data_IF_997890562391
#
_entry.id   IF_997890562391
#
_cell.length_a   1.000
_cell.length_b   1.000
_cell.length_c   1.000
_cell.angle_alpha   90.00
_cell.angle_beta   90.00
_cell.angle_gamma   90.00
#
_symmetry.space_group_name_H-M   'P 1'
#
loop_
_entity.id
_entity.type
_entity.pdbx_description
1 polymer ?
#
# COMPACT_ATOMS: atom_id res chain seq x y z
N UNK A 1 1.39 -18.92 7.46
CA UNK A 1 1.43 -18.32 6.55
C UNK A 1 0.30 -18.55 5.95
N UNK A 2 -0.19 -17.00 5.03
CA UNK A 2 -1.29 -17.01 4.01
C UNK A 2 -0.58 -16.09 3.61
N UNK A 3 -0.65 -16.66 1.57
CA UNK A 3 -0.80 -16.19 0.39
C UNK A 3 -2.14 -15.79 -0.80
N UNK A 4 -2.55 -15.16 -0.57
CA UNK A 4 -3.85 -14.77 -1.66
C UNK A 4 -3.97 -14.00 -2.45
N UNK A 5 -3.84 -13.89 -3.63
CA UNK A 5 -3.29 -13.08 -5.07
C UNK A 5 -4.66 -13.51 -5.89
N UNK A 6 -5.44 -12.39 -6.50
CA UNK A 6 -6.35 -12.18 -7.78
C UNK A 6 -5.11 -12.30 -9.03
N UNK A 7 -4.99 -13.51 -9.65
CA UNK A 7 -4.17 -13.73 -10.23
C UNK A 7 -4.62 -13.65 -12.08
N UNK A 8 -4.24 -12.50 -12.63
CA UNK A 8 -4.56 -12.57 -13.47
C UNK A 8 -4.27 -13.77 -14.69
N UNK A 9 -5.50 -14.48 -15.59
CA UNK A 9 -4.97 -15.60 -16.10
C UNK A 9 -5.46 -14.71 -17.71
N UNK A 10 -6.69 -14.33 -17.84
CA UNK A 10 -7.15 -13.58 -19.42
C UNK A 10 -7.16 -12.08 -19.61
N UNK A 11 -7.02 -11.66 -20.51
CA UNK A 11 -6.80 -10.32 -20.56
C UNK A 11 -5.85 -9.82 -21.77
N UNK A 12 -5.60 -8.59 -22.26
CA UNK A 12 -4.49 -8.21 -22.67
C UNK A 12 -2.77 -8.50 -21.92
N UNK A 13 -1.94 -9.09 -23.29
CA UNK A 13 -1.18 -9.08 -22.70
C UNK A 13 -0.19 -8.70 -21.89
N UNK A 14 0.15 -7.62 -22.68
CA UNK A 14 1.09 -6.65 -22.18
C UNK A 14 0.67 -5.66 -20.65
N UNK A 15 -0.66 -5.97 -20.00
CA UNK A 15 -1.27 -5.58 -19.27
C UNK A 15 -1.23 -7.05 -18.09
N UNK A 16 -1.36 -8.49 -18.48
CA UNK A 16 -1.37 -9.36 -17.59
C UNK A 16 -0.05 -9.03 -17.34
N UNK A 17 0.97 -9.50 -18.25
CA UNK A 17 2.19 -10.02 -17.74
C UNK A 17 3.19 -8.32 -16.95
N UNK A 18 2.48 -7.20 -17.08
CA UNK A 18 2.87 -6.19 -16.50
C UNK A 18 1.92 -6.06 -14.59
N UNK A 19 1.27 -6.66 -14.44
CA UNK A 19 0.57 -7.01 -12.90
C UNK A 19 1.12 -8.61 -12.94
N UNK A 20 1.49 -9.58 -13.59
CA UNK A 20 2.29 -10.94 -13.09
C UNK A 20 3.76 -10.41 -12.37
N UNK A 21 4.34 -9.56 -13.40
CA UNK A 21 5.22 -8.81 -12.86
C UNK A 21 5.60 -8.18 -11.21
N UNK A 22 4.48 -7.43 -11.16
CA UNK A 22 4.41 -6.69 -10.67
C UNK A 22 4.33 -7.46 -8.52
N UNK A 23 2.85 -8.90 -9.39
CA UNK A 23 2.67 -9.58 -7.81
C UNK A 23 4.13 -10.25 -7.61
N UNK A 24 4.91 -10.90 -8.43
CA UNK A 24 6.24 -11.55 -8.23
C UNK A 24 7.07 -10.17 -7.29
N UNK A 25 7.08 -9.11 -8.02
CA UNK A 25 7.92 -7.87 -7.24
C UNK A 25 7.63 -7.83 -5.77
N UNK A 26 6.20 -7.78 -5.42
CA UNK A 26 5.18 -7.27 -4.35
C UNK A 26 5.68 -8.60 -3.46
N UNK A 27 5.75 -10.06 -3.78
CA UNK A 27 6.52 -10.90 -2.72
C UNK A 27 7.70 -11.41 -2.43
N UNK A 28 8.54 -10.38 -3.28
CA UNK A 28 10.12 -10.76 -3.21
C UNK A 28 10.79 -10.37 -4.30
N UNK A 29 10.46 -10.68 -5.58
CA UNK A 29 11.00 -10.40 -6.71
C UNK A 29 12.07 -11.88 -6.98
N UNK A 30 11.98 -12.98 -6.35
CA UNK A 30 13.24 -13.80 -6.29
C UNK A 30 12.56 -15.14 -7.11
N UNK A 31 10.87 -15.22 -7.63
CA UNK A 31 11.14 -16.87 -8.54
C UNK A 31 11.54 -16.17 -9.77
N UNK A 32 12.18 -17.16 -10.23
CA UNK A 32 12.55 -17.15 -11.73
C UNK A 32 11.89 -17.90 -12.54
N UNK A 33 11.00 -18.75 -11.96
CA UNK A 33 10.25 -19.18 -13.11
C UNK A 33 8.88 -18.92 -14.12
N UNK A 34 8.09 -19.65 -14.46
CA UNK A 34 6.74 -18.99 -15.63
C UNK A 34 6.18 -18.05 -14.91
N UNK A 35 5.72 -17.05 -15.06
CA UNK A 35 5.14 -16.09 -14.08
C UNK A 35 3.57 -16.10 -15.13
N UNK A 36 3.52 -17.14 -15.67
CA UNK A 36 1.96 -17.56 -16.10
C UNK A 36 1.56 -18.74 -15.21
N UNK A 37 2.28 -19.23 -14.44
CA UNK A 37 2.03 -20.43 -13.43
C UNK A 37 1.66 -19.78 -11.85
N UNK A 38 0.26 -19.01 -11.61
CA UNK A 38 0.50 -18.11 -10.85
C UNK A 38 0.53 -19.07 -9.08
N UNK A 39 -0.22 -20.36 -9.03
CA UNK A 39 -0.10 -21.27 -8.02
C UNK A 39 1.26 -21.50 -7.99
N UNK A 40 2.22 -21.97 -8.52
CA UNK A 40 3.72 -21.93 -8.92
C UNK A 40 4.53 -21.35 -8.06
N UNK A 41 4.12 -19.80 -8.54
CA UNK A 41 4.79 -18.69 -7.42
C UNK A 41 4.35 -18.37 -6.29
N UNK A 42 2.97 -18.79 -6.19
CA UNK A 42 2.49 -18.81 -4.65
C UNK A 42 2.98 -19.71 -3.70
N UNK A 43 3.17 -20.70 -4.47
CA UNK A 43 3.68 -21.64 -3.55
C UNK A 43 4.89 -21.80 -3.10
N UNK A 44 6.10 -20.87 -4.13
CA UNK A 44 7.41 -20.36 -4.24
C UNK A 44 8.05 -19.61 -2.70
N UNK A 45 6.68 -18.94 -2.53
CA UNK A 45 6.77 -17.72 -1.70
C UNK A 45 6.42 -18.12 -0.25
N UNK A 46 5.32 -18.99 -0.06
CA UNK A 46 5.09 -19.50 1.30
C UNK A 46 6.03 -20.29 1.81
N UNK A 47 6.66 -20.91 0.61
CA UNK A 47 7.54 -22.26 1.26
C UNK A 47 8.86 -21.52 1.89
N UNK A 48 9.22 -20.13 0.94
CA UNK A 48 10.39 -19.85 1.45
C UNK A 48 9.89 -18.83 2.77
N UNK A 49 8.89 -17.90 2.73
CA UNK A 49 8.65 -17.63 4.05
C UNK A 49 8.37 -18.08 4.95
N UNK A 50 7.42 -19.70 5.23
CA UNK A 50 7.67 -20.55 5.63
C UNK A 50 9.02 -21.10 6.51
N UNK A 51 9.75 -21.24 5.91
CA UNK A 51 11.40 -21.86 6.43
C UNK A 51 12.23 -20.15 7.04
N UNK A 52 11.58 -19.23 6.45
CA UNK A 52 12.21 -18.03 7.18
C UNK A 52 12.11 -17.83 8.90
N UNK A 53 10.46 -17.98 9.06
CA UNK A 53 9.48 -17.93 10.37
C UNK A 53 10.02 -18.91 11.05
N UNK A 54 9.86 -20.09 10.53
CA UNK A 54 10.31 -21.05 11.12
C UNK A 54 11.87 -21.21 12.31
N UNK A 55 13.04 -20.84 11.25
CA UNK A 55 14.12 -19.91 11.76
C UNK A 55 14.35 -19.08 12.46
N UNK A 56 13.69 -17.83 12.57
CA UNK A 56 13.21 -16.51 13.01
C UNK A 56 12.71 -17.59 14.46
N UNK A 57 11.75 -18.12 14.63
CA UNK A 57 10.81 -18.88 15.26
C UNK A 57 12.13 -19.33 16.96
N UNK A 58 12.87 -20.48 16.14
CA UNK A 58 13.68 -21.08 16.70
C UNK A 58 14.95 -20.58 17.38
N UNK A 59 15.32 -19.46 16.54
CA UNK A 59 16.42 -18.22 17.10
C UNK A 59 15.84 -17.59 18.42
N UNK A 60 14.89 -17.12 18.70
CA UNK A 60 14.14 -16.86 19.54
C UNK A 60 13.48 -17.41 20.76
N UNK A 61 12.94 -18.83 20.49
CA UNK A 61 13.07 -20.02 21.32
C UNK A 61 14.36 -20.00 22.29
N UNK A 62 15.52 -20.31 21.63
CA UNK A 62 16.85 -20.41 22.39
C UNK A 62 16.84 -19.64 22.69
N UNK A 63 17.07 -18.06 22.57
CA UNK A 63 17.63 -16.74 23.06
C UNK A 63 16.46 -16.86 24.44
N UNK A 64 15.38 -17.21 24.50
CA UNK A 64 14.25 -17.14 25.74
C UNK A 64 14.49 -18.32 26.76
N UNK A 65 15.48 -19.26 26.25
CA UNK A 65 15.33 -20.87 27.40
C UNK A 65 14.57 -21.60 27.15
N UNK A 66 13.82 -21.67 25.76
CA UNK A 66 12.52 -22.65 25.37
C UNK A 66 11.44 -22.30 26.34
N UNK A 67 11.07 -21.03 26.53
CA UNK A 67 10.14 -20.32 26.63
C UNK A 67 8.57 -20.65 26.31
N UNK A 68 7.97 -21.45 26.57
CA UNK A 68 6.52 -22.19 25.55
C UNK A 68 5.72 -21.42 24.98
N UNK A 69 5.99 -19.96 26.30
CA UNK A 69 4.21 -19.37 26.15
C UNK A 69 4.85 -17.79 25.25
N UNK A 70 5.29 -18.54 23.93
CA UNK A 70 5.54 -17.82 22.81
C UNK A 70 4.47 -17.72 22.18
N UNK A 71 3.95 -16.29 21.85
CA UNK A 71 2.62 -16.19 20.65
C UNK A 71 2.85 -16.84 19.24
N UNK A 72 2.15 -17.26 18.71
CA UNK A 72 2.12 -17.88 17.42
C UNK A 72 2.39 -16.56 16.44
N UNK A 73 3.89 -16.84 15.39
CA UNK A 73 4.26 -15.94 14.55
C UNK A 73 3.56 -16.41 13.63
N UNK A 74 3.24 -14.90 12.79
CA UNK A 74 2.36 -15.06 11.35
C UNK A 74 2.74 -14.04 10.32
N UNK A 75 2.57 -14.47 9.49
CA UNK A 75 2.70 -13.67 7.85
C UNK A 75 2.07 -13.75 6.87
N UNK A 76 0.68 -13.03 6.19
CA UNK A 76 -0.55 -13.16 5.56
C UNK A 76 -0.15 -12.00 4.29
N UNK A 77 -0.02 -12.32 2.99
CA UNK A 77 0.08 -11.56 1.87
C UNK A 77 -1.73 -11.88 1.60
N UNK A 78 -2.61 -10.32 1.32
CA UNK A 78 -3.18 -10.32 0.43
C UNK A 78 -3.07 -9.42 -0.48
N UNK A 79 -3.44 -9.98 -2.19
CA UNK A 79 -3.41 -9.18 -3.21
C UNK A 79 -4.11 -9.14 -3.83
N UNK A 80 -5.71 -7.70 -4.25
CA UNK A 80 -6.86 -8.04 -4.85
C UNK A 80 -6.27 -6.98 -5.89
N UNK A 81 -7.39 -7.42 -7.12
CA UNK A 81 -7.16 -6.40 -7.84
C UNK A 81 -9.03 -5.96 -7.14
N UNK A 82 -9.16 -4.77 -6.84
CA UNK A 82 -10.04 -3.58 -6.32
C UNK A 82 -10.98 -2.76 -7.36
N UNK A 83 -10.35 -2.33 -7.85
CA UNK A 83 -10.81 -1.73 -8.94
C UNK A 83 -10.73 -2.21 -10.31
N UNK A 84 -11.75 -1.74 -11.23
CA UNK A 84 -11.70 -2.33 -12.51
C UNK A 84 -12.46 -1.63 -13.68
N UNK A 85 -11.93 -0.41 -14.60
CA UNK A 85 -12.27 0.52 -15.29
C UNK A 85 -12.36 0.13 -16.65
N UNK A 86 -12.90 1.10 -17.53
CA UNK A 86 -12.53 0.94 -19.28
C UNK A 86 -11.16 1.29 -19.15
N UNK A 87 -10.41 2.24 -18.38
CA UNK A 87 -9.03 2.44 -18.44
C UNK A 87 -7.60 2.30 -17.89
N UNK A 88 -8.08 1.54 -16.72
CA UNK A 88 -7.77 1.48 -15.44
C UNK A 88 -7.71 0.48 -14.97
N UNK A 89 -6.97 -0.37 -13.90
CA UNK A 89 -7.21 -1.40 -12.57
C UNK A 89 -6.35 -1.01 -11.85
N UNK A 90 -6.81 -1.37 -10.74
CA UNK A 90 -5.97 -1.18 -9.11
C UNK A 90 -6.10 -2.68 -8.45
N UNK A 91 -5.30 -2.63 -8.11
CA UNK A 91 -4.19 -3.59 -6.80
C UNK A 91 -4.15 -3.05 -5.50
N UNK A 92 -5.17 -3.61 -4.45
CA UNK A 92 -4.11 -3.39 -2.98
C UNK A 92 -3.94 -4.54 -2.78
N UNK A 93 -2.30 -4.16 -1.98
CA UNK A 93 -1.82 -4.97 -1.22
C UNK A 93 -1.99 -5.17 0.21
N UNK A 94 -2.36 -5.97 1.08
CA UNK A 94 -2.17 -5.74 2.34
C UNK A 94 -1.55 -7.04 2.96
N UNK A 95 -0.39 -6.37 3.97
CA UNK A 95 0.50 -7.38 4.55
C UNK A 95 0.00 -7.22 5.82
N UNK A 96 0.34 -8.46 6.96
CA UNK A 96 -0.06 -8.39 8.00
C UNK A 96 1.29 -9.45 8.84
N UNK A 97 2.12 -9.14 9.43
CA UNK A 97 2.98 -9.72 9.98
C UNK A 97 3.26 -9.67 11.90
N UNK A 98 3.22 -10.83 12.05
CA UNK A 98 3.72 -10.49 13.73
C UNK A 98 4.41 -11.80 13.56
N UNK A 99 5.86 -11.31 14.10
CA UNK A 99 7.33 -12.57 14.51
C UNK A 99 7.92 -11.86 16.46
N UNK A 100 6.70 -12.08 17.10
CA UNK A 100 7.31 -11.52 18.34
C UNK A 100 6.81 -10.20 18.59
N UNK A 101 7.08 -9.62 19.80
CA UNK A 101 6.88 -8.96 20.65
C UNK A 101 5.67 -7.95 20.78
N UNK A 102 5.30 -6.57 21.11
CA UNK A 102 4.21 -5.70 21.64
C UNK A 102 2.49 -6.32 20.61
N UNK A 103 3.20 -6.18 19.61
CA UNK A 103 2.37 -6.18 18.57
C UNK A 103 2.79 -6.19 17.06
N UNK A 104 1.35 -7.07 16.01
CA UNK A 104 1.93 -6.96 14.41
C UNK A 104 2.19 -5.82 14.06
N UNK A 105 2.98 -6.22 12.69
CA UNK A 105 2.56 -4.70 11.65
C UNK A 105 1.33 -5.08 10.56
N UNK A 106 1.11 -4.49 10.08
CA UNK A 106 0.04 -4.03 9.28
C UNK A 106 0.59 -2.96 7.56
N UNK A 107 0.64 -3.45 6.82
CA UNK A 107 0.45 -2.41 5.35
C UNK A 107 -0.21 -2.46 4.43
N UNK A 108 -0.31 -1.53 3.96
CA UNK A 108 -1.22 -1.41 3.04
C UNK A 108 -0.78 -0.45 1.51
N UNK A 109 -0.95 -1.09 0.36
CA UNK A 109 -0.46 -0.33 -0.93
C UNK A 109 -0.92 -0.46 -2.19
N UNK A 110 -1.52 0.28 -2.63
CA UNK A 110 -2.38 0.49 -3.80
C UNK A 110 -1.30 0.80 -4.82
N UNK A 111 -1.52 0.00 -6.04
CA UNK A 111 -0.81 0.21 -7.68
C UNK A 111 -1.70 0.25 -8.75
N UNK A 112 -1.76 1.16 -9.64
CA UNK A 112 -2.77 1.44 -10.75
C UNK A 112 -1.72 0.99 -11.80
N UNK A 113 -2.44 0.25 -12.52
CA UNK A 113 -2.34 -0.09 -14.33
C UNK A 113 -3.16 -0.08 -14.89
N UNK A 114 -2.57 0.93 -15.89
CA UNK A 114 -3.09 1.42 -17.44
C UNK A 114 -3.59 0.16 -18.40
N UNK A 115 -4.59 -0.06 -18.69
CA UNK A 115 -4.95 -1.00 -19.61
C UNK A 115 -4.61 -0.95 -20.88
N UNK A 116 -4.39 -0.05 -21.56
CA UNK A 116 -3.76 0.70 -23.48
C UNK A 116 -1.83 -0.50 -23.34
N UNK A 117 -1.32 -0.18 -22.22
CA UNK A 117 -0.32 -0.40 -22.23
C UNK A 117 0.50 -1.01 -21.02
N UNK A 118 0.00 -1.21 -20.18
CA UNK A 118 0.55 -1.81 -18.82
C UNK A 118 0.93 -1.02 -17.90
N UNK A 119 1.01 0.10 -18.40
CA UNK A 119 1.90 1.02 -17.42
C UNK A 119 1.78 1.03 -15.90
N UNK A 120 2.54 1.15 -15.12
CA UNK A 120 2.46 0.99 -13.80
C UNK A 120 2.38 2.27 -12.98
N UNK A 121 1.46 2.81 -12.28
CA UNK A 121 1.36 4.33 -12.17
C UNK A 121 2.20 4.02 -10.59
N UNK A 122 3.24 5.19 -10.18
CA UNK A 122 3.50 5.21 -9.04
C UNK A 122 4.01 6.52 -8.82
N UNK A 123 4.94 7.28 -8.28
CA UNK A 123 4.85 8.90 -7.80
C UNK A 123 4.49 9.54 -9.17
N UNK A 124 4.77 9.20 -10.79
CA UNK A 124 4.23 9.84 -11.58
C UNK A 124 3.14 10.09 -12.00
N UNK A 125 2.15 9.87 -10.84
CA UNK A 125 1.03 10.80 -11.14
C UNK A 125 0.69 12.05 -10.79
N UNK A 126 1.59 12.36 -10.20
CA UNK A 126 1.54 13.57 -9.54
C UNK A 126 2.93 14.72 -10.69
N UNK A 127 2.53 15.96 -10.52
CA UNK A 127 3.12 17.13 -11.00
C UNK A 127 4.32 17.32 -10.05
N UNK A 128 5.95 17.92 -10.36
CA UNK A 128 6.52 18.00 -9.18
C UNK A 128 6.42 19.15 -8.68
N UNK A 129 6.21 20.52 -8.91
CA UNK A 129 5.92 21.73 -9.01
C UNK A 129 4.61 21.59 -7.95
N UNK A 130 3.98 21.34 -6.89
CA UNK A 130 2.87 21.40 -5.52
C UNK A 130 3.24 22.61 -5.02
N UNK A 131 2.45 23.20 -4.53
CA UNK A 131 2.45 24.68 -4.08
C UNK A 131 1.09 24.26 -2.63
N UNK A 132 1.72 25.09 -1.59
CA UNK A 132 0.97 25.30 -0.51
C UNK A 132 -0.77 24.80 -0.57
N UNK A 133 -1.80 24.75 -1.25
CA UNK A 133 -2.89 24.46 -1.70
C UNK A 133 -3.08 22.83 -1.44
N UNK A 134 -1.75 21.98 -2.52
CA UNK A 134 -1.64 20.64 -2.77
C UNK A 134 -1.54 20.57 -1.07
N UNK A 135 -0.42 21.31 -0.48
CA UNK A 135 -0.60 20.68 0.80
C UNK A 135 -1.85 20.52 2.21
N UNK A 136 -2.59 21.56 1.85
CA UNK A 136 -3.96 21.74 2.11
C UNK A 136 -5.00 20.05 2.01
N UNK A 137 -4.62 20.00 0.65
CA UNK A 137 -5.15 18.80 0.43
C UNK A 137 -4.74 17.48 1.17
N UNK A 138 -4.13 17.40 1.57
CA UNK A 138 -3.12 16.26 2.51
C UNK A 138 -3.59 16.63 4.17
N UNK A 139 -3.51 17.70 4.18
CA UNK A 139 -3.88 18.17 5.57
C UNK A 139 -5.84 18.11 6.05
N UNK A 140 -6.58 18.38 4.56
CA UNK A 140 -7.81 18.29 4.81
C UNK A 140 -8.19 16.44 5.05
N UNK A 141 -7.59 15.89 4.49
CA UNK A 141 -7.37 14.82 3.89
C UNK A 141 -7.40 13.61 5.58
N UNK A 142 -6.12 13.83 6.45
CA UNK A 142 -5.48 13.88 7.76
C UNK A 142 -6.55 14.37 8.38
N UNK A 143 -6.74 15.84 8.65
CA UNK A 143 -8.19 15.41 9.53
C UNK A 143 -9.41 15.03 9.10
N UNK A 144 -9.90 14.28 8.44
CA UNK A 144 -10.91 13.51 7.80
C UNK A 144 -10.43 12.21 8.74
N UNK A 145 -9.41 11.97 8.36
CA UNK A 145 -8.71 10.61 8.79
C UNK A 145 -8.92 10.14 9.89
N UNK A 146 -8.38 11.40 10.87
CA UNK A 146 -8.54 11.22 12.43
C UNK A 146 -10.05 11.05 12.81
N UNK A 147 -11.06 11.90 12.64
CA UNK A 147 -12.02 12.28 12.16
C UNK A 147 -13.33 11.00 12.38
N UNK A 148 -12.29 10.06 11.56
CA UNK A 148 -13.36 8.52 10.96
C UNK A 148 -12.38 7.88 12.17
N UNK A 149 -11.49 8.34 13.04
CA UNK A 149 -11.02 7.42 13.97
C UNK A 149 -11.56 7.64 15.44
N UNK A 150 -12.78 8.28 15.54
CA UNK A 150 -12.94 8.66 16.67
C UNK A 150 -11.98 9.45 17.13
N UNK A 151 -11.35 10.39 16.77
CA UNK A 151 -9.83 10.93 16.97
C UNK A 151 -10.24 12.38 16.14
N UNK A 152 -11.14 13.29 16.67
CA UNK A 152 -10.95 14.33 15.91
C UNK A 152 -10.51 15.31 16.27
N UNK A 153 -9.37 16.01 15.39
CA UNK A 153 -8.68 16.61 15.92
C UNK A 153 -9.19 18.44 14.99
N UNK A 154 -9.26 19.64 15.79
CA UNK A 154 -9.78 20.66 15.69
C UNK A 154 -8.83 21.86 14.85
N UNK A 155 -7.49 21.56 15.28
CA UNK A 155 -6.75 22.49 14.76
C UNK A 155 -5.31 22.22 14.55
N UNK A 156 -4.75 23.27 13.51
CA UNK A 156 -3.02 22.73 13.48
C UNK A 156 -2.26 22.39 14.45
N UNK A 157 -2.74 22.65 15.65
CA UNK A 157 -1.70 22.53 16.74
C UNK A 157 -1.77 20.83 17.11
N UNK A 158 -3.11 20.42 17.39
CA UNK A 158 -3.19 19.05 17.41
C UNK A 158 -3.17 18.04 16.21
N UNK A 159 -3.29 18.37 15.39
CA UNK A 159 -2.27 17.89 13.97
C UNK A 159 -0.84 17.68 14.28
N UNK A 160 -0.35 18.55 14.60
CA UNK A 160 1.36 19.15 14.69
C UNK A 160 1.31 17.85 15.61
N UNK A 161 0.47 18.03 16.57
CA UNK A 161 1.12 17.46 17.91
C UNK A 161 0.60 15.46 17.59
N UNK A 162 -0.27 15.39 16.70
CA UNK A 162 -0.72 13.79 16.48
C UNK A 162 0.58 13.24 14.90
N UNK A 163 1.00 14.26 14.68
CA UNK A 163 2.32 13.79 13.25
C UNK A 163 3.41 13.79 14.00
N UNK A 164 3.85 13.06 13.61
CA UNK A 164 5.74 13.14 13.81
C UNK A 164 6.61 13.49 12.76
N UNK A 165 6.25 15.13 12.04
CA UNK A 165 6.74 15.50 10.86
C UNK A 165 7.07 16.90 11.47
N UNK A 166 7.87 17.53 10.42
CA UNK A 166 8.56 18.63 10.97
C UNK A 166 8.07 19.92 10.67
N UNK A 167 6.94 19.75 10.01
CA UNK A 167 6.07 20.97 9.60
C UNK A 167 5.10 20.36 8.95
N UNK A 168 3.37 20.61 9.35
CA UNK A 168 2.57 20.54 8.54
C UNK A 168 1.77 21.26 7.88
N UNK A 169 2.55 22.07 7.01
CA UNK A 169 2.81 22.83 5.87
C UNK A 169 2.95 22.47 5.51
N UNK A 170 4.31 21.48 4.93
CA UNK A 170 4.68 20.76 3.59
C UNK A 170 4.58 19.03 4.53
N UNK A 171 3.66 18.37 4.77
CA UNK A 171 3.73 17.35 4.73
C UNK A 171 4.79 16.24 3.68
N UNK A 172 5.38 15.40 3.94
CA UNK A 172 6.09 14.71 2.94
C UNK A 172 4.44 13.75 2.19
N UNK A 173 4.81 13.12 0.95
CA UNK A 173 4.22 12.47 0.12
C UNK A 173 4.41 11.10 0.89
N UNK A 174 3.10 9.95 0.69
CA UNK A 174 3.50 8.32 1.30
C UNK A 174 4.55 8.22 0.41
N UNK A 175 4.86 7.27 1.44
CA UNK A 175 6.25 6.35 0.17
C UNK A 175 5.64 5.00 -0.51
N UNK A 176 4.71 4.76 -0.14
CA UNK A 176 3.84 3.97 -1.21
C UNK A 176 3.05 4.56 -1.98
N UNK A 177 2.93 3.75 -3.18
CA UNK A 177 2.52 4.37 -4.53
C UNK A 177 1.29 4.97 -4.14
N UNK A 178 0.66 6.42 -4.83
CA UNK A 178 -0.35 6.64 -4.95
C UNK A 178 -1.39 6.01 -5.74
N UNK A 179 -2.72 5.83 -5.74
CA UNK A 179 -3.16 4.96 -6.36
C UNK A 179 -5.02 5.59 -6.97
N UNK A 180 -5.08 5.44 -8.25
CA UNK A 180 -6.40 5.56 -8.65
C UNK A 180 -7.85 4.78 -7.88
N UNK A 181 -8.75 5.70 -7.77
CA UNK A 181 -9.98 4.87 -7.31
C UNK A 181 -11.15 5.51 -8.39
N UNK A 182 -12.54 4.88 -8.41
CA UNK A 182 -13.47 5.68 -9.14
C UNK A 182 -13.73 7.29 -8.29
N UNK A 183 -13.57 7.15 -7.15
CA UNK A 183 -13.94 8.41 -6.41
C UNK A 183 -12.42 9.50 -6.21
N UNK A 184 -11.20 9.49 -7.06
CA UNK A 184 -10.12 10.20 -6.52
C UNK A 184 -8.82 9.77 -6.42
N UNK A 185 -7.67 10.05 -6.37
CA UNK A 185 -6.95 9.38 -5.84
C UNK A 185 -6.88 9.33 -4.27
N UNK A 186 -5.97 8.17 -3.81
CA UNK A 186 -5.96 8.06 -2.49
C UNK A 186 -4.43 7.71 -2.38
N UNK A 187 -4.08 8.62 -0.70
CA UNK A 187 -2.99 8.12 0.22
C UNK A 187 -2.83 7.41 1.21
N UNK A 188 -2.05 6.55 1.57
CA UNK A 188 -1.92 6.03 2.57
C UNK A 188 -0.52 5.98 2.81
N UNK A 189 -0.74 6.38 4.26
CA UNK A 189 0.65 6.48 4.94
C UNK A 189 0.85 5.25 6.06
N UNK A 190 1.94 4.71 6.10
CA UNK A 190 2.42 3.12 6.56
C UNK A 190 2.41 3.76 8.02
N UNK A 191 2.36 2.37 9.28
CA UNK A 191 2.49 2.45 10.37
C UNK A 191 3.81 3.27 10.40
N UNK A 192 4.14 4.49 11.50
CA UNK A 192 5.13 4.89 11.71
C UNK A 192 5.82 5.85 11.19
N UNK A 193 5.20 6.16 9.53
CA UNK A 193 5.54 6.98 9.00
C UNK A 193 5.37 8.65 9.23
N UNK A 194 4.22 9.18 9.66
CA UNK A 194 4.02 10.05 9.86
C UNK A 194 3.28 10.62 11.08
N UNK A 195 2.90 9.56 11.50
CA UNK A 195 2.57 8.96 13.32
C UNK A 195 2.91 8.13 13.88
N UNK A 196 2.50 7.98 15.19
CA UNK A 196 2.75 6.99 16.06
C UNK A 196 1.66 5.72 15.77
N UNK A 197 2.53 4.41 16.36
CA UNK A 197 1.25 3.00 15.83
C UNK A 197 0.17 3.21 16.08
N UNK A 198 -0.37 4.16 17.44
CA UNK A 198 -1.85 4.14 17.70
C UNK A 198 -2.21 4.68 16.78
N UNK A 199 -1.72 5.59 16.34
CA UNK A 199 -2.53 6.70 14.70
C UNK A 199 -2.89 5.70 13.88
N UNK A 200 -2.42 4.30 13.85
CA UNK A 200 -2.40 3.17 12.54
C UNK A 200 -2.04 3.88 11.14
N UNK A 201 -2.46 3.67 10.32
CA UNK A 201 -2.07 3.87 8.86
C UNK A 201 -3.29 4.94 8.11
N UNK A 202 -2.96 6.44 8.25
CA UNK A 202 -3.94 7.03 7.51
C UNK A 202 -3.95 7.13 6.10
N UNK A 203 -5.03 6.66 6.06
CA UNK A 203 -5.82 6.31 4.50
C UNK A 203 -6.98 7.46 4.13
N UNK A 204 -6.51 8.47 3.42
CA UNK A 204 -7.65 8.86 2.85
C UNK A 204 -7.22 9.31 1.09
N UNK A 205 -8.63 9.64 0.39
CA UNK A 205 -8.94 10.03 -0.89
C UNK A 205 -9.29 11.54 -0.81
N UNK A 206 -8.33 11.97 -1.88
CA UNK A 206 -8.68 13.22 -2.37
C UNK A 206 -9.41 13.20 -4.07
N UNK A 207 -10.45 13.77 -4.06
CA UNK A 207 -11.41 13.68 -4.86
C UNK A 207 -10.87 14.66 -6.16
N UNK A 208 -10.75 13.80 -7.59
CA UNK A 208 -10.55 14.23 -8.89
C UNK A 208 -10.52 15.96 -8.97
N UNK A 209 -12.31 16.55 -8.57
CA UNK A 209 -11.79 17.86 -9.10
C UNK A 209 -11.41 18.92 -8.54
N UNK A 210 -10.59 18.36 -6.99
CA UNK A 210 -9.28 18.61 -6.27
C UNK A 210 -7.87 18.61 -6.56
N UNK A 211 -7.57 17.26 -6.77
CA UNK A 211 -6.08 16.84 -6.82
C UNK A 211 -5.76 17.00 -8.73
N UNK A 212 -7.00 17.12 -9.35
CA UNK A 212 -6.77 17.41 -11.23
C UNK A 212 -5.84 18.37 -11.36
N UNK A 213 -5.81 19.40 -10.99
CA UNK A 213 -4.32 20.51 -11.26
C UNK A 213 -3.05 20.00 -10.94
N UNK A 214 -3.15 18.97 -9.80
CA UNK A 214 -1.65 18.54 -9.51
C UNK A 214 -1.59 17.63 -10.09
N UNK A 215 -1.87 16.62 -11.43
CA UNK A 215 -2.23 15.14 -11.81
C UNK A 215 -1.09 15.55 -13.29
N UNK A 216 -0.44 14.70 -13.64
CA UNK A 216 0.46 15.26 -14.62
C UNK A 216 -0.86 14.55 -15.96
N UNK A 217 -0.28 14.95 -17.13
CA UNK A 217 -0.90 14.33 -17.98
C UNK A 217 -2.12 12.94 -18.50
N UNK A 218 -0.86 12.33 -18.16
CA UNK A 218 -0.84 10.59 -18.42
C UNK A 218 -1.74 10.39 -17.14
N UNK A 219 -1.85 10.73 -16.41
CA UNK A 219 -3.06 10.39 -14.79
C UNK A 219 -4.29 11.36 -15.21
N UNK A 220 -4.02 12.55 -15.60
CA UNK A 220 -5.17 12.99 -16.40
C UNK A 220 -6.36 12.34 -17.46
N UNK A 221 -5.15 11.52 -18.23
CA UNK A 221 -5.79 10.59 -19.29
C UNK A 221 -7.13 9.29 -18.63
N UNK A 222 -6.55 9.05 -17.47
CA UNK A 222 -7.18 7.64 -16.61
C UNK A 222 -8.77 8.60 -16.45
N UNK A 223 -8.46 9.62 -15.64
CA UNK A 223 -10.18 10.19 -15.31
C UNK A 223 -10.81 10.80 -16.28
N UNK A 224 -10.62 11.47 -17.11
CA UNK A 224 -11.09 12.11 -18.58
C UNK A 224 -12.48 11.49 -19.25
N UNK A 225 -12.87 9.88 -19.03
CA UNK A 225 -13.59 9.76 -19.77
C UNK A 225 -14.54 8.14 -18.39
N UNK A 226 -14.65 9.12 -17.00
CA UNK A 226 -15.47 8.56 -15.95
C UNK A 226 -16.62 9.60 -16.23
#
# INVERSE_FOLDING_TARGET
MIIRADYPTKGDRTLIDSVRQFINQALGGTFQGDLSQGDSLLAFYAHQWEKEMRQMYNEIAEARGNDQDMAPMYHSVTIKQEYNTPLYITYIINTETYSGGAHGMHESKGVTFQKEDGHVFCNDILIKNRDKEFNNLIRDGLFRYFSEQDMPLSSDIELSTALQVDDIHNIPLPTAPLYFTPQGIVMVYQPYEIACYAAGSPKFTIPYHRISPYLTDAAKKLISKQ
#
